data_IF_617263473268
#
_entry.id   IF_617263473268
#
_cell.length_a   1.000
_cell.length_b   1.000
_cell.length_c   1.000
_cell.angle_alpha   90.00
_cell.angle_beta   90.00
_cell.angle_gamma   90.00
#
_symmetry.space_group_name_H-M   'P 1'
#
loop_
_entity.id
_entity.type
_entity.pdbx_description
1 polymer ?
#
# COMPACT_ATOMS: atom_id res chain seq x y z
N UNK A 1 5.49 -27.66 -11.87
CA UNK A 1 6.73 -27.30 -11.19
C UNK A 1 6.37 -26.72 -9.80
N UNK A 2 7.23 -27.29 -8.94
CA UNK A 2 7.91 -26.89 -7.34
C UNK A 2 8.63 -25.82 -7.85
N UNK A 3 8.18 -24.72 -6.94
CA UNK A 3 9.60 -23.96 -6.68
C UNK A 3 9.91 -23.97 -5.42
N UNK A 4 11.09 -23.91 -5.75
CA UNK A 4 11.92 -23.69 -4.18
C UNK A 4 11.46 -22.72 -3.44
N UNK A 5 11.29 -23.00 -1.77
CA UNK A 5 10.95 -22.10 -1.37
C UNK A 5 12.31 -21.79 -0.47
N UNK A 6 12.24 -20.39 0.51
CA UNK A 6 13.73 -20.04 0.50
C UNK A 6 13.12 -19.21 2.14
N UNK A 7 13.63 -20.27 3.43
CA UNK A 7 13.56 -19.11 4.19
C UNK A 7 14.17 -18.15 4.50
N UNK A 8 14.04 -17.29 5.61
CA UNK A 8 14.62 -15.76 5.90
C UNK A 8 15.99 -16.00 5.95
N UNK A 9 16.29 -17.39 7.26
CA UNK A 9 18.15 -17.36 7.30
C UNK A 9 18.71 -17.59 5.83
N UNK A 10 17.86 -18.32 4.59
CA UNK A 10 18.75 -18.60 3.54
C UNK A 10 18.99 -17.38 2.68
N UNK A 11 18.05 -16.56 2.70
CA UNK A 11 18.07 -15.48 1.98
C UNK A 11 18.88 -14.48 2.64
N UNK A 12 19.33 -14.34 4.02
CA UNK A 12 20.23 -13.39 4.21
C UNK A 12 21.41 -14.40 4.13
N UNK A 13 21.44 -15.27 4.44
CA UNK A 13 22.91 -16.29 3.84
C UNK A 13 23.61 -15.84 2.31
N UNK A 14 22.51 -16.10 1.48
CA UNK A 14 23.30 -15.96 -0.09
C UNK A 14 22.97 -14.47 -0.75
N UNK A 15 22.36 -13.38 0.32
CA UNK A 15 22.41 -11.82 0.18
C UNK A 15 24.19 -11.74 0.85
N UNK A 16 24.33 -11.92 1.64
CA UNK A 16 26.03 -11.87 2.31
C UNK A 16 26.90 -12.76 1.35
N UNK A 17 26.61 -13.64 1.20
CA UNK A 17 27.44 -14.61 0.58
C UNK A 17 27.90 -13.49 -1.61
N UNK A 18 26.61 -13.42 -1.41
CA UNK A 18 26.53 -12.14 -2.56
C UNK A 18 27.37 -11.23 -2.91
N UNK A 19 27.42 -10.57 -1.89
CA UNK A 19 28.37 -9.06 -1.42
C UNK A 19 29.77 -10.13 -1.24
N UNK A 20 30.37 -10.64 -0.72
CA UNK A 20 31.75 -11.35 -1.00
C UNK A 20 32.00 -11.60 -2.51
N UNK A 21 31.28 -12.91 -3.00
CA UNK A 21 31.56 -13.25 -4.02
C UNK A 21 31.35 -12.83 -5.41
N UNK A 22 30.25 -11.72 -5.36
CA UNK A 22 29.25 -11.61 -6.44
C UNK A 22 28.21 -12.11 -6.85
N UNK A 23 27.65 -11.24 -7.27
CA UNK A 23 25.98 -12.37 -7.67
C UNK A 23 25.90 -13.39 -8.40
N UNK A 24 26.71 -13.23 -9.78
CA UNK A 24 26.46 -14.30 -10.49
C UNK A 24 27.32 -15.80 -10.00
N UNK A 25 28.11 -15.49 -9.63
CA UNK A 25 28.78 -16.37 -8.81
C UNK A 25 27.88 -17.13 -7.60
N UNK A 26 27.14 -16.39 -6.37
CA UNK A 26 26.21 -17.04 -5.52
C UNK A 26 24.96 -17.67 -6.11
N UNK A 27 24.32 -17.16 -7.72
CA UNK A 27 23.43 -17.42 -8.17
C UNK A 27 23.38 -19.25 -8.37
N UNK A 28 25.09 -19.17 -8.94
CA UNK A 28 25.53 -20.91 -9.55
C UNK A 28 25.76 -21.59 -8.05
N UNK A 29 26.16 -21.08 -6.90
CA UNK A 29 26.70 -21.80 -6.04
C UNK A 29 25.28 -22.55 -4.84
N UNK A 30 24.25 -21.46 -4.80
CA UNK A 30 23.05 -21.39 -4.46
C UNK A 30 21.92 -22.45 -5.55
N UNK A 31 22.51 -21.86 -6.66
CA UNK A 31 20.85 -22.20 -7.49
C UNK A 31 19.74 -21.58 -7.65
N UNK A 32 20.08 -20.38 -7.36
CA UNK A 32 19.31 -18.91 -6.86
C UNK A 32 19.44 -18.55 -8.58
N UNK A 33 18.08 -17.80 -9.47
CA UNK A 33 17.86 -16.87 -10.50
C UNK A 33 18.54 -15.25 -10.34
N UNK A 34 19.21 -14.99 -10.81
CA UNK A 34 19.92 -13.94 -10.74
C UNK A 34 18.52 -12.01 -10.63
N UNK A 35 17.40 -13.07 -11.11
CA UNK A 35 16.21 -12.03 -11.05
C UNK A 35 15.42 -12.43 -9.53
N UNK A 36 15.88 -13.76 -9.08
CA UNK A 36 15.18 -13.62 -7.84
C UNK A 36 16.60 -12.90 -6.29
N UNK A 37 16.99 -12.67 -6.64
CA UNK A 37 18.03 -12.60 -5.61
C UNK A 37 18.85 -10.68 -5.90
N UNK A 38 18.36 -10.60 -7.13
CA UNK A 38 18.36 -8.90 -7.43
C UNK A 38 16.91 -7.97 -6.31
N UNK A 39 15.98 -9.24 -7.07
CA UNK A 39 14.17 -8.77 -5.79
C UNK A 39 14.87 -8.86 -4.36
N UNK A 40 15.52 -9.35 -3.46
CA UNK A 40 15.90 -9.92 -3.27
C UNK A 40 16.74 -8.97 -2.07
N UNK A 41 18.09 -8.38 -2.57
CA UNK A 41 18.51 -7.46 -2.50
C UNK A 41 18.21 -5.84 -2.58
N UNK A 42 17.14 -5.74 -3.26
CA UNK A 42 16.43 -4.46 -3.75
C UNK A 42 15.16 -4.63 -2.81
N UNK A 43 14.85 -5.46 -1.94
CA UNK A 43 13.68 -5.80 -0.56
C UNK A 43 14.40 -5.16 0.35
N UNK A 44 15.83 -6.12 0.70
CA UNK A 44 16.21 -5.96 2.03
C UNK A 44 17.29 -4.37 1.93
N UNK A 45 17.50 -3.73 0.72
CA UNK A 45 17.99 -2.18 0.93
C UNK A 45 16.81 -1.39 1.60
N UNK A 46 15.68 -1.94 1.02
CA UNK A 46 14.78 -1.05 1.13
C UNK A 46 13.84 -1.00 2.55
N UNK A 47 13.79 -2.48 3.20
CA UNK A 47 13.05 -2.53 4.22
C UNK A 47 13.84 -3.66 5.21
N UNK A 48 15.60 -3.67 5.27
CA UNK A 48 16.32 -4.34 5.75
C UNK A 48 15.24 -6.12 5.93
N UNK A 49 15.98 -6.97 6.89
CA UNK A 49 14.79 -7.92 6.62
C UNK A 49 14.01 -8.39 6.85
N UNK A 50 13.04 -7.34 7.71
CA UNK A 50 11.59 -7.55 7.23
C UNK A 50 11.02 -7.04 5.75
N UNK A 51 11.76 -7.03 4.82
CA UNK A 51 11.94 -7.31 3.18
C UNK A 51 11.76 -8.41 2.69
N UNK A 52 12.28 -9.00 3.24
CA UNK A 52 12.86 -10.60 2.55
C UNK A 52 11.52 -11.82 3.46
N UNK A 53 11.22 -11.75 4.81
CA UNK A 53 9.96 -11.89 5.17
C UNK A 53 9.32 -12.29 4.15
N UNK A 54 7.95 -13.29 4.22
CA UNK A 54 7.09 -13.47 3.01
C UNK A 54 5.86 -12.55 3.90
N UNK A 55 5.69 -11.27 3.48
CA UNK A 55 4.61 -10.58 3.84
C UNK A 55 3.55 -11.42 3.02
N UNK A 56 2.82 -12.40 2.98
CA UNK A 56 1.42 -12.01 2.70
C UNK A 56 0.81 -10.82 2.76
N UNK A 57 0.23 -10.68 1.47
CA UNK A 57 -0.49 -9.08 1.70
C UNK A 57 -1.28 -8.82 3.09
N UNK A 58 -0.72 -9.02 3.78
CA UNK A 58 -1.62 -8.89 5.25
C UNK A 58 -2.46 -7.70 5.59
N UNK A 59 -2.63 -7.42 4.53
CA UNK A 59 -3.95 -6.58 4.47
C UNK A 59 -5.08 -7.71 4.54
N UNK A 60 -5.72 -7.86 5.90
CA UNK A 60 -6.71 -8.86 6.31
C UNK A 60 -8.30 -8.33 4.82
N UNK A 61 -8.47 -9.47 4.35
CA UNK A 61 -9.98 -9.07 3.80
C UNK A 61 -10.59 -8.07 4.44
N UNK A 62 -10.54 -8.11 5.68
CA UNK A 62 -11.22 -6.86 6.35
C UNK A 62 -10.43 -5.63 6.72
N UNK A 63 -9.56 -5.59 6.39
CA UNK A 63 -8.37 -4.02 5.77
C UNK A 63 -8.89 -3.66 4.60
N UNK A 64 -8.92 -4.49 3.38
CA UNK A 64 -9.24 -4.14 2.18
C UNK A 64 -10.57 -4.12 2.10
N UNK A 65 -11.69 -4.57 2.99
CA UNK A 65 -13.27 -4.08 3.08
C UNK A 65 -13.33 -2.75 3.81
N UNK A 66 -12.34 -2.65 4.96
CA UNK A 66 -12.77 -1.08 5.53
C UNK A 66 -12.56 0.00 4.71
N UNK A 67 -10.77 -0.13 4.08
CA UNK A 67 -10.85 0.78 2.87
C UNK A 67 -11.54 1.00 2.11
N UNK A 68 -12.04 0.11 1.22
CA UNK A 68 -13.23 0.34 0.63
C UNK A 68 -14.60 1.51 0.64
N UNK A 69 -14.73 0.47 1.82
CA UNK A 69 -16.13 1.20 2.84
C UNK A 69 -15.37 2.83 2.98
N UNK A 70 -14.59 3.05 3.62
CA UNK A 70 -13.96 4.27 4.07
C UNK A 70 -14.07 5.42 2.29
N UNK A 71 -13.65 4.91 1.50
CA UNK A 71 -14.05 5.46 0.19
C UNK A 71 -14.87 5.41 -0.17
N UNK A 72 -15.55 4.67 -0.28
CA UNK A 72 -17.67 5.09 -0.75
C UNK A 72 -17.94 6.26 0.59
N UNK A 73 -17.71 6.46 1.89
CA UNK A 73 -18.66 6.99 2.73
C UNK A 73 -17.78 8.28 2.78
N UNK A 74 -16.59 8.59 2.32
CA UNK A 74 -15.90 10.18 2.05
C UNK A 74 -16.58 10.31 1.10
N UNK A 75 -16.87 9.47 -0.63
CA UNK A 75 -17.92 10.18 -1.45
C UNK A 75 -19.25 10.30 -1.26
N UNK A 76 -19.78 9.70 -0.52
CA UNK A 76 -21.15 10.00 0.24
C UNK A 76 -21.37 11.12 1.08
N UNK A 77 -20.29 11.55 2.05
CA UNK A 77 -19.96 12.70 2.50
C UNK A 77 -20.04 13.95 1.55
N UNK A 78 -18.83 13.81 0.95
CA UNK A 78 -18.89 15.00 -0.28
C UNK A 78 -20.05 15.46 -0.94
N UNK A 79 -20.86 14.32 -1.65
CA UNK A 79 -22.01 14.52 -1.93
C UNK A 79 -23.20 15.07 -1.37
N UNK A 80 -23.04 15.10 -0.14
CA UNK A 80 -24.01 15.24 0.60
C UNK A 80 -23.40 16.67 0.92
N UNK A 81 -22.28 17.23 1.46
CA UNK A 81 -22.15 18.80 1.35
C UNK A 81 -22.05 19.54 0.49
N UNK A 82 -22.01 18.87 -0.62
CA UNK A 82 -21.90 19.63 -2.19
C UNK A 82 -23.34 19.68 -2.19
N UNK A 83 -24.42 19.05 -1.93
CA UNK A 83 -25.94 19.08 -1.88
C UNK A 83 -26.50 20.01 -1.04
N UNK A 84 -26.30 19.99 0.05
CA UNK A 84 -25.83 21.08 1.00
C UNK A 84 -26.04 22.54 1.08
N UNK A 85 -24.71 22.79 0.07
CA UNK A 85 -24.30 23.77 -0.04
C UNK A 85 -25.11 24.46 -0.98
N UNK A 86 -25.47 23.46 -2.14
CA UNK A 86 -26.42 24.23 -3.63
C UNK A 86 -27.69 24.52 -2.60
N UNK A 87 -28.15 24.04 -1.49
CA UNK A 87 -29.54 24.09 -0.98
C UNK A 87 -29.14 25.61 -0.31
N UNK A 88 -28.48 25.47 0.32
CA UNK A 88 -28.07 27.03 1.24
C UNK A 88 -28.54 28.25 0.49
N UNK A 89 -27.82 28.21 -0.61
CA UNK A 89 -27.32 28.99 -1.79
C UNK A 89 -28.62 29.21 -2.89
N UNK A 90 -29.60 28.30 -2.96
CA UNK A 90 -30.87 28.29 -3.56
C UNK A 90 -31.93 29.77 -2.44
N UNK A 91 -31.50 28.65 -1.51
CA UNK A 91 -32.60 29.30 -0.10
C UNK A 91 -31.54 30.43 -0.16
N UNK A 92 -30.45 31.31 0.42
CA UNK A 92 -30.35 32.31 -0.01
C UNK A 92 -30.73 33.57 -1.42
N UNK A 93 -31.00 33.12 -2.24
CA UNK A 93 -31.39 33.37 -3.14
C UNK A 93 -32.71 33.47 -3.17
N UNK A 94 -33.68 32.62 -3.05
CA UNK A 94 -35.31 32.92 -2.84
C UNK A 94 -35.51 33.70 -1.73
N UNK A 95 -35.14 34.04 -0.72
CA UNK A 95 -35.23 34.56 0.51
C UNK A 95 -34.26 35.58 0.41
N UNK A 96 -33.37 36.47 -0.62
CA UNK A 96 -32.83 37.52 -0.96
C UNK A 96 -31.97 38.07 0.63
N UNK A 97 -31.61 38.09 1.69
CA UNK A 97 -31.09 38.27 3.02
C UNK A 97 -32.02 39.55 3.52
N UNK A 98 -33.17 39.04 3.86
CA UNK A 98 -33.89 40.53 4.38
C UNK A 98 -34.26 39.04 5.42
N UNK A 99 -33.63 39.26 6.43
CA UNK A 99 -33.59 38.80 7.90
C UNK A 99 -34.59 40.01 8.32
N UNK A 100 -36.02 38.89 8.47
CA UNK A 100 -37.31 39.07 9.57
C UNK A 100 -36.81 39.84 11.04
N UNK A 101 -35.61 39.34 11.39
CA UNK A 101 -34.92 39.14 12.58
C UNK A 101 -33.85 39.76 12.86
N UNK A 102 -33.63 40.84 12.24
CA UNK A 102 -32.76 42.25 12.61
C UNK A 102 -33.43 43.69 11.82
N UNK A 103 -33.63 43.67 13.57
CA UNK A 103 -34.41 44.63 14.30
C UNK A 103 -35.68 43.88 14.60
#
# INVERSE_FOLDING_TARGET
MKYKKWTLDQKLEILASSEEIGIVEACRKYGVSTGTLYNWKKKHDHKGEAGLKVTYDTKSKEHKEVVEENRILRKLLSDREIELEIQKELLKKKFGTSDPRKI
#
